data_IF_508281560421
#
_entry.id   IF_508281560421
#
_cell.length_a   1.000
_cell.length_b   1.000
_cell.length_c   1.000
_cell.angle_alpha   90.00
_cell.angle_beta   90.00
_cell.angle_gamma   90.00
#
_symmetry.space_group_name_H-M   'P 1'
#
loop_
_entity.id
_entity.type
_entity.pdbx_description
1 polymer ?
#
# COMPACT_ATOMS: atom_id res chain seq x y z
N UNK A 1 9.32 -1.54 -12.96
CA UNK A 1 8.68 -2.48 -11.97
C UNK A 1 9.80 -3.44 -10.62
N UNK A 2 11.28 -3.26 -10.81
CA UNK A 2 11.91 -4.12 -10.38
C UNK A 2 12.09 -4.31 -8.89
N UNK A 3 11.67 -3.17 -8.25
CA UNK A 3 12.15 -3.24 -6.73
C UNK A 3 10.57 -3.38 -5.79
N UNK A 4 9.38 -3.71 -6.53
CA UNK A 4 7.87 -3.97 -5.52
C UNK A 4 8.10 -5.08 -5.08
N UNK A 5 8.58 -6.15 -5.50
CA UNK A 5 8.49 -7.39 -5.02
C UNK A 5 9.30 -7.53 -3.58
N UNK A 6 10.93 -6.95 -3.73
CA UNK A 6 11.24 -6.84 -2.93
C UNK A 6 10.85 -6.29 -1.60
N UNK A 7 10.28 -5.34 -1.83
CA UNK A 7 9.73 -4.53 -1.05
C UNK A 7 8.64 -5.02 -0.55
N UNK A 8 7.51 -5.62 -1.14
CA UNK A 8 6.73 -6.02 -0.53
C UNK A 8 6.72 -7.03 0.34
N UNK A 9 8.07 -8.39 -0.16
CA UNK A 9 8.84 -9.46 0.93
C UNK A 9 8.84 -8.88 1.93
N UNK A 10 9.73 -7.56 2.08
CA UNK A 10 10.31 -7.15 3.50
C UNK A 10 8.92 -6.34 4.30
N UNK A 11 8.06 -5.72 3.63
CA UNK A 11 7.26 -5.35 4.43
C UNK A 11 6.49 -6.01 5.26
N UNK A 12 6.04 -7.38 4.39
CA UNK A 12 5.35 -8.39 4.75
C UNK A 12 6.05 -9.22 5.78
N UNK A 13 7.42 -9.62 5.73
CA UNK A 13 8.50 -10.06 7.00
C UNK A 13 8.74 -8.86 7.85
N UNK A 14 8.31 -7.85 8.24
CA UNK A 14 8.53 -6.90 8.63
C UNK A 14 7.04 -7.04 9.60
N UNK A 15 5.99 -7.48 9.05
CA UNK A 15 4.76 -7.52 9.68
C UNK A 15 3.97 -6.28 9.68
N UNK A 16 4.08 -5.46 8.47
CA UNK A 16 3.00 -4.87 7.77
C UNK A 16 1.67 -5.08 7.46
N UNK A 17 0.18 -4.67 7.74
CA UNK A 17 -0.56 -4.64 7.38
C UNK A 17 -0.78 -3.86 5.60
N UNK A 18 -1.18 -4.94 4.37
CA UNK A 18 -0.70 -3.82 3.75
C UNK A 18 -2.05 -4.25 2.46
N UNK A 19 -2.50 -2.96 1.93
CA UNK A 19 -3.75 -2.51 1.56
C UNK A 19 -3.46 -1.65 0.37
N UNK A 20 -4.26 -1.80 -0.51
CA UNK A 20 -4.28 -0.91 -1.89
C UNK A 20 -5.33 -0.07 -1.98
N UNK A 21 -5.05 1.39 -2.16
CA UNK A 21 -6.39 1.96 -2.42
C UNK A 21 -6.70 3.17 -3.98
N UNK A 22 -7.39 2.46 -4.49
CA UNK A 22 -6.73 3.17 -6.03
C UNK A 22 -8.36 3.72 -6.35
N UNK A 23 -7.89 4.95 -7.93
CA UNK A 23 -8.55 5.62 -8.73
C UNK A 23 -8.88 4.87 -9.91
N UNK A 24 -8.50 3.85 -9.93
CA UNK A 24 -8.59 2.60 -11.03
C UNK A 24 -10.05 1.62 -11.12
N UNK A 25 -10.44 1.29 -12.18
CA UNK A 25 -11.69 0.25 -12.36
C UNK A 25 -11.29 -0.85 -10.98
N UNK A 26 -12.23 -1.37 -10.78
CA UNK A 26 -11.94 -2.84 -9.44
C UNK A 26 -11.39 -4.11 -10.52
N UNK A 27 -11.17 -3.91 -12.09
CA UNK A 27 -10.68 -5.00 -12.60
C UNK A 27 -9.03 -5.22 -12.53
N UNK A 28 -8.67 -3.99 -12.28
CA UNK A 28 -7.69 -3.96 -11.71
C UNK A 28 -7.25 -5.32 -10.66
N UNK A 29 -8.00 -4.95 -9.99
CA UNK A 29 -7.95 -5.97 -8.57
C UNK A 29 -8.36 -7.33 -8.86
N UNK A 30 -9.36 -7.74 -9.74
CA UNK A 30 -9.42 -8.71 -10.24
C UNK A 30 -8.83 -9.73 -11.51
N UNK A 31 -8.03 -8.69 -11.75
CA UNK A 31 -7.16 -9.88 -13.09
C UNK A 31 -5.98 -8.66 -13.27
N UNK A 32 -5.66 -7.47 -12.57
CA UNK A 32 -4.28 -7.30 -13.20
C UNK A 32 -3.48 -7.64 -11.84
N UNK A 33 -3.61 -7.47 -10.46
CA UNK A 33 -2.92 -7.98 -9.64
C UNK A 33 -2.37 -9.41 -9.36
N UNK A 34 -3.64 -10.34 -9.60
CA UNK A 34 -3.75 -11.62 -9.98
C UNK A 34 -2.41 -11.96 -10.59
N UNK A 35 -2.40 -11.40 -12.17
CA UNK A 35 -1.85 -12.11 -12.99
C UNK A 35 -0.33 -11.42 -12.81
N UNK A 36 0.02 -10.32 -11.81
CA UNK A 36 1.33 -9.94 -11.76
C UNK A 36 1.84 -10.48 -10.42
N UNK A 37 0.83 -11.81 -9.63
CA UNK A 37 1.50 -12.59 -8.77
C UNK A 37 1.53 -11.30 -7.21
N UNK A 38 1.03 -10.07 -7.32
CA UNK A 38 0.91 -8.86 -6.40
C UNK A 38 -0.04 -9.16 -5.56
N UNK A 39 -1.65 -10.13 -5.59
CA UNK A 39 -2.27 -9.88 -4.77
C UNK A 39 -2.68 -10.63 -3.57
N UNK A 40 -1.33 -11.39 -3.78
CA UNK A 40 -1.33 -11.99 -2.44
C UNK A 40 -0.47 -11.49 -1.30
N UNK A 41 0.22 -10.37 -1.46
CA UNK A 41 0.29 -9.54 -0.50
C UNK A 41 -0.64 -8.49 0.29
N UNK A 42 -1.51 -7.97 -0.13
CA UNK A 42 -2.47 -7.08 0.10
C UNK A 42 -3.89 -7.89 1.05
N UNK A 43 -4.44 -7.38 2.07
CA UNK A 43 -5.37 -7.87 2.68
C UNK A 43 -6.45 -6.94 2.60
N UNK A 44 -6.68 -5.77 2.33
CA UNK A 44 -8.06 -5.59 1.86
C UNK A 44 -7.84 -4.22 0.31
N UNK A 45 -9.16 -4.08 -0.06
CA UNK A 45 -8.69 -3.34 -1.37
C UNK A 45 -9.87 -2.49 -1.94
N UNK A 46 -9.65 -1.13 -2.12
CA UNK A 46 -10.28 0.30 -2.53
C UNK A 46 -10.14 0.61 -3.40
N UNK A 47 -11.41 0.42 -4.39
CA UNK A 47 -11.31 1.48 -5.46
C UNK A 47 -12.37 2.24 -5.75
N UNK A 48 -12.15 3.57 -6.42
CA UNK A 48 -12.80 4.46 -6.56
C UNK A 48 -14.22 4.59 -6.71
N UNK A 49 -14.56 3.16 -7.96
CA UNK A 49 -16.01 3.16 -8.25
C UNK A 49 -16.97 2.34 -6.99
N UNK A 50 -16.14 1.17 -6.88
CA UNK A 50 -16.91 1.28 -5.62
C UNK A 50 -17.19 1.90 -4.48
N UNK A 51 -16.69 2.64 -4.42
CA UNK A 51 -16.78 3.42 -2.64
C UNK A 51 -17.69 5.19 -3.60
N UNK A 52 -17.67 5.09 -4.85
CA UNK A 52 -18.08 6.53 -4.97
C UNK A 52 -17.50 7.76 -5.42
N UNK A 53 -15.90 7.50 -4.46
CA UNK A 53 -15.05 8.51 -4.55
C UNK A 53 -13.94 8.42 -4.92
N UNK A 54 -13.35 9.32 -5.96
CA UNK A 54 -11.74 9.55 -5.98
C UNK A 54 -10.96 10.18 -5.42
N UNK A 55 -9.18 9.12 -5.07
CA UNK A 55 -8.17 10.44 -4.21
C UNK A 55 -8.32 11.70 -5.19
N UNK A 56 -8.11 12.64 -5.00
CA UNK A 56 -7.53 12.67 -3.49
C UNK A 56 -8.57 12.93 -2.25
N UNK A 57 -10.33 12.67 -2.91
CA UNK A 57 -11.59 13.09 -1.96
C UNK A 57 -10.93 12.09 -0.09
N UNK A 58 -11.69 12.79 0.68
CA UNK A 58 -11.64 12.18 2.23
C UNK A 58 -12.30 11.24 2.23
N UNK A 59 -13.51 10.85 1.36
CA UNK A 59 -14.32 9.67 1.44
C UNK A 59 -13.48 8.45 1.14
N UNK A 60 -12.68 8.34 -0.12
CA UNK A 60 -11.92 6.90 -0.12
C UNK A 60 -11.30 6.46 0.73
N UNK A 61 -10.44 7.42 1.37
CA UNK A 61 -9.74 6.96 2.69
C UNK A 61 -10.34 6.69 4.09
N UNK A 62 -11.20 7.68 4.34
CA UNK A 62 -11.86 7.01 4.98
C UNK A 62 -12.60 5.66 5.42
N UNK A 63 -13.01 4.94 3.80
CA UNK A 63 -13.35 3.80 3.51
C UNK A 63 -12.43 2.83 3.21
N UNK A 64 -11.31 3.08 3.25
CA UNK A 64 -9.84 1.92 3.12
C UNK A 64 -9.40 2.12 4.52
N UNK A 65 -9.57 3.09 5.65
CA UNK A 65 -9.38 2.83 6.90
C UNK A 65 -10.95 2.15 7.57
N UNK A 66 -11.77 2.18 7.30
CA UNK A 66 -13.01 1.26 7.98
C UNK A 66 -12.67 -0.16 7.22
N UNK A 67 -12.02 -0.92 5.86
CA UNK A 67 -11.68 -2.01 5.45
C UNK A 67 -10.46 -2.43 6.23
N UNK A 68 -9.67 -1.71 6.75
CA UNK A 68 -7.79 -1.64 6.94
C UNK A 68 -8.50 -2.37 8.40
N UNK A 69 -9.46 -1.50 9.15
CA UNK A 69 -9.48 -1.92 10.77
C UNK A 69 -10.98 -3.29 10.50
N UNK A 70 -11.53 -3.63 9.73
CA UNK A 70 -12.06 -5.22 9.54
C UNK A 70 -11.44 -5.77 9.52
N UNK A 71 -10.02 -5.72 8.56
CA UNK A 71 -9.25 -6.70 8.38
C UNK A 71 -8.36 -7.00 9.21
N UNK A 72 -8.09 -6.26 10.30
CA UNK A 72 -6.75 -6.44 11.25
C UNK A 72 -7.56 -7.19 12.53
N UNK A 73 -8.62 -7.40 12.75
CA UNK A 73 -9.74 -7.95 13.45
C UNK A 73 -9.93 -9.70 13.12
N UNK A 74 -9.18 -9.97 11.89
CA UNK A 74 -9.35 -11.02 11.39
C UNK A 74 -8.08 -12.01 11.62
N UNK A 75 -6.88 -12.15 12.61
CA UNK A 75 -5.79 -13.24 12.71
C UNK A 75 -6.15 -14.06 13.08
N UNK A 76 -5.57 -15.15 12.09
CA UNK A 76 -5.96 -16.61 12.23
C UNK A 76 -4.75 -16.59 13.61
N UNK A 77 -5.25 -17.99 14.52
CA UNK A 77 -4.84 -18.13 15.89
C UNK A 77 -3.29 -19.13 15.11
N UNK A 78 -1.98 -19.22 15.44
CA UNK A 78 -1.29 -20.09 14.95
C UNK A 78 -0.07 -19.40 13.78
N UNK A 79 0.93 -18.78 14.26
CA UNK A 79 2.68 -18.24 13.58
C UNK A 79 2.55 -19.56 12.16
N UNK A 80 3.01 -18.96 11.08
CA UNK A 80 3.35 -19.36 9.78
C UNK A 80 4.92 -19.77 10.54
N UNK A 81 5.79 -20.96 10.13
CA UNK A 81 7.09 -20.98 10.50
C UNK A 81 7.39 -19.95 9.11
N UNK A 82 8.71 -19.41 9.43
CA UNK A 82 9.55 -18.47 8.30
C UNK A 82 9.67 -19.64 7.24
N UNK A 83 10.14 -21.03 7.60
CA UNK A 83 10.46 -21.49 6.01
C UNK A 83 9.89 -22.24 5.65
N UNK A 84 8.40 -21.97 5.79
CA UNK A 84 7.36 -22.66 5.12
C UNK A 84 6.91 -21.43 3.64
N UNK A 85 7.52 -20.25 3.65
CA UNK A 85 7.70 -19.24 2.59
C UNK A 85 8.25 -19.64 1.70
N UNK A 86 7.60 -20.64 0.75
CA UNK A 86 8.12 -20.89 -0.89
C UNK A 86 8.34 -19.49 -1.28
N UNK A 87 9.42 -19.39 -2.47
CA UNK A 87 9.56 -18.18 -3.71
C UNK A 87 8.80 -18.07 -4.48
N UNK A 88 7.64 -17.32 -5.63
CA UNK A 88 6.93 -17.24 -6.16
C UNK A 88 7.33 -17.53 -7.31
N UNK A 89 7.36 -18.71 -7.80
CA UNK A 89 7.78 -19.13 -9.70
C UNK A 89 6.88 -18.93 -10.65
N UNK A 90 6.39 -17.88 -11.45
CA UNK A 90 5.94 -17.19 -12.53
C UNK A 90 6.06 -18.81 -13.50
N UNK A 91 6.71 -19.07 -13.51
CA UNK A 91 6.71 -20.12 -14.77
C UNK A 91 6.08 -21.53 -13.78
N UNK A 92 5.90 -22.09 -12.88
CA UNK A 92 5.00 -22.91 -12.34
C UNK A 92 3.67 -22.81 -12.35
N UNK A 93 2.93 -21.25 -12.87
CA UNK A 93 1.70 -21.10 -12.28
C UNK A 93 0.75 -21.47 -13.31
N UNK A 94 -0.15 -22.27 -12.50
CA UNK A 94 -1.15 -22.34 -13.54
C UNK A 94 -2.47 -21.80 -13.12
N UNK A 95 -3.38 -20.91 -13.89
CA UNK A 95 -4.39 -20.34 -14.00
C UNK A 95 -5.46 -21.24 -13.60
N UNK A 96 -5.94 -22.20 -13.60
CA UNK A 96 -6.92 -23.13 -13.19
C UNK A 96 -6.79 -23.19 -11.55
N UNK A 97 -5.45 -23.66 -10.92
CA UNK A 97 -5.23 -23.86 -9.49
C UNK A 97 -5.50 -22.72 -8.45
N UNK A 98 -6.48 -21.68 -8.93
CA UNK A 98 -6.71 -20.80 -7.93
C UNK A 98 -7.22 -21.42 -6.97
N UNK A 99 -6.91 -21.76 -5.82
CA UNK A 99 -6.81 -22.15 -4.07
C UNK A 99 -6.65 -20.58 -4.19
N UNK A 100 -7.06 -19.95 -3.51
CA UNK A 100 -7.11 -18.70 -2.66
C UNK A 100 -5.97 -18.94 -1.52
N UNK A 101 -4.63 -19.25 -1.76
CA UNK A 101 -4.13 -20.12 -0.55
C UNK A 101 -3.23 -18.37 -0.41
N UNK A 102 -3.82 -17.35 0.33
CA UNK A 102 -3.15 -16.13 0.63
C UNK A 102 -2.24 -16.42 1.82
N UNK A 103 -0.52 -16.78 1.17
CA UNK A 103 0.25 -17.25 1.90
C UNK A 103 0.69 -15.94 2.55
N UNK A 104 0.14 -14.72 2.73
CA UNK A 104 0.63 -13.64 3.92
C UNK A 104 -0.33 -13.27 4.80
N UNK A 105 -1.60 -14.28 4.77
CA UNK A 105 -2.89 -13.69 5.89
C UNK A 105 -2.28 -13.83 7.17
N UNK A 106 -1.03 -14.09 7.77
CA UNK A 106 -0.32 -14.90 8.59
C UNK A 106 0.03 -13.43 9.15
N UNK A 107 0.37 -11.81 8.71
CA UNK A 107 0.73 -10.70 9.49
C UNK A 107 0.23 -10.01 10.23
N UNK A 108 0.90 -9.66 11.51
CA UNK A 108 0.23 -9.67 12.56
C UNK A 108 0.42 -7.98 13.34
N UNK A 109 -0.85 -7.61 13.82
CA UNK A 109 -0.97 -6.51 14.58
C UNK A 109 -1.98 -6.68 15.51
N UNK A 110 -1.26 -6.37 16.71
CA UNK A 110 -2.35 -6.69 18.11
C UNK A 110 -3.54 -6.73 17.90
N UNK A 111 -4.76 -7.31 17.97
CA UNK A 111 -6.08 -7.45 17.98
C UNK A 111 -6.71 -6.25 18.55
N UNK A 112 -6.00 -5.85 19.90
CA UNK A 112 -6.63 -4.68 20.57
C UNK A 112 -6.40 -3.05 20.74
N UNK A 113 -6.43 -2.61 19.36
CA UNK A 113 -5.75 -1.36 19.37
C UNK A 113 -6.95 -1.28 17.92
N UNK A 114 -7.82 0.07 17.94
CA UNK A 114 -8.32 0.35 16.35
C UNK A 114 -7.39 1.07 16.04
N UNK A 115 -7.02 0.99 14.86
CA UNK A 115 -5.98 1.41 13.94
C UNK A 115 -6.61 2.70 13.52
N UNK A 116 -5.55 3.72 14.08
CA UNK A 116 -5.54 5.26 13.83
C UNK A 116 -4.67 5.75 12.30
N UNK A 117 -5.60 6.91 11.85
CA UNK A 117 -4.96 7.40 10.51
C UNK A 117 -3.58 7.67 10.59
N UNK A 118 -2.88 8.26 11.83
CA UNK A 118 -1.29 8.17 11.80
C UNK A 118 -0.52 7.37 11.99
N UNK A 119 -1.26 6.13 12.15
CA UNK A 119 -0.48 4.93 12.05
C UNK A 119 -0.40 4.39 10.30
N UNK A 120 -1.25 4.71 9.68
CA UNK A 120 -1.36 4.32 8.26
C UNK A 120 -0.17 5.10 6.68
N UNK A 121 0.89 4.71 6.43
CA UNK A 121 1.46 5.13 5.51
C UNK A 121 1.06 4.92 3.85
N UNK A 122 0.26 6.11 3.46
CA UNK A 122 0.13 5.67 1.90
C UNK A 122 1.53 5.67 1.25
N UNK A 123 1.57 5.18 -0.10
CA UNK A 123 2.76 5.52 -1.05
C UNK A 123 2.18 5.27 -2.42
N UNK A 124 2.11 6.41 -3.43
CA UNK A 124 2.10 6.46 -4.46
C UNK A 124 2.89 7.39 -5.33
N UNK A 125 2.23 7.36 -7.16
CA UNK A 125 3.25 8.23 -7.94
C UNK A 125 2.21 9.59 -7.76
N UNK A 126 1.42 10.04 -7.59
CA UNK A 126 0.35 11.04 -7.77
C UNK A 126 0.78 11.84 -6.45
N UNK A 127 1.54 13.33 -6.45
CA UNK A 127 1.45 14.09 -5.53
C UNK A 127 0.25 14.35 -4.80
N UNK A 128 -0.80 14.74 -6.02
CA UNK A 128 -2.07 15.56 -5.48
C UNK A 128 -2.65 14.14 -4.35
N UNK A 129 -2.95 12.71 -5.45
CA UNK A 129 -3.70 11.78 -4.61
C UNK A 129 -3.24 10.65 -3.75
N UNK A 130 -1.32 10.79 -3.82
CA UNK A 130 -1.02 10.24 -3.07
C UNK A 130 -0.05 10.33 -1.55
N UNK A 131 0.10 11.87 -2.17
CA UNK A 131 0.45 12.37 -0.72
C UNK A 131 0.43 13.46 0.12
N UNK A 132 -0.74 14.11 -1.11
CA UNK A 132 -1.16 15.81 -0.13
C UNK A 132 -3.21 14.77 0.22
N UNK A 133 -3.41 13.66 -0.60
CA UNK A 133 -5.10 13.35 0.10
C UNK A 133 -4.77 12.78 1.37
N UNK A 134 -4.06 11.55 1.36
CA UNK A 134 -3.52 10.71 2.66
C UNK A 134 -3.30 11.75 3.94
N UNK A 135 -2.28 12.68 4.16
CA UNK A 135 -2.06 13.79 4.43
C UNK A 135 -3.45 14.52 5.14
N UNK A 136 -4.21 14.92 4.24
CA UNK A 136 -5.32 15.41 4.57
C UNK A 136 -6.80 14.83 5.47
N UNK A 137 -6.23 13.58 5.08
CA UNK A 137 -7.02 12.29 5.91
C UNK A 137 -6.47 12.07 6.96
N UNK A 138 -5.32 12.47 7.87
CA UNK A 138 -4.65 12.51 8.78
C UNK A 138 -3.55 11.45 8.66
N UNK A 139 -3.29 10.39 7.72
CA UNK A 139 -2.33 9.47 7.36
C UNK A 139 -0.85 10.35 6.89
N UNK A 140 0.01 8.85 7.50
CA UNK A 140 0.87 9.51 6.40
C UNK A 140 1.08 9.18 5.07
N UNK A 141 1.96 10.06 3.88
CA UNK A 141 1.77 9.99 2.77
C UNK A 141 3.70 9.90 1.94
N UNK A 142 3.71 8.91 1.27
CA UNK A 142 5.21 9.46 0.64
C UNK A 142 4.79 9.48 -1.07
N UNK A 143 5.05 10.15 -1.73
CA UNK A 143 5.14 10.49 -2.89
C UNK A 143 6.00 9.92 -3.25
N UNK A 144 6.07 8.77 -4.60
CA UNK A 144 7.39 7.62 -4.94
C UNK A 144 7.26 8.57 -6.78
N UNK A 145 7.84 9.37 -6.75
CA UNK A 145 8.22 10.05 -8.16
C UNK A 145 8.91 9.79 -8.93
N UNK A 146 8.46 8.65 -10.08
CA UNK A 146 9.48 7.96 -10.90
C UNK A 146 9.08 8.81 -12.05
N UNK A 147 8.81 10.04 -11.75
CA UNK A 147 8.77 10.76 -13.66
C UNK A 147 10.21 10.97 -14.37
N UNK A 148 11.35 10.55 -13.64
CA UNK A 148 12.79 10.59 -14.04
C UNK A 148 12.44 9.33 -15.06
N UNK A 149 12.10 8.06 -15.05
CA UNK A 149 11.84 6.95 -15.40
C UNK A 149 11.10 7.10 -17.05
N UNK A 150 11.70 6.91 -18.73
CA UNK A 150 10.93 7.25 -19.50
C UNK A 150 10.42 5.95 -19.84
N UNK A 151 10.30 5.09 -19.38
CA UNK A 151 9.18 4.24 -18.88
C UNK A 151 7.88 3.99 -18.23
N UNK A 152 8.14 4.85 -17.35
CA UNK A 152 6.82 5.36 -16.30
C UNK A 152 5.97 6.64 -17.13
N UNK A 153 4.35 6.44 -16.94
CA UNK A 153 3.55 6.85 -17.03
C UNK A 153 3.24 7.75 -15.87
N UNK A 154 3.13 9.12 -16.20
CA UNK A 154 2.68 9.88 -15.02
C UNK A 154 1.07 10.12 -15.04
N UNK A 155 0.54 9.79 -14.15
CA UNK A 155 -1.48 10.43 -14.19
C UNK A 155 -1.56 11.08 -13.26
N UNK A 156 -2.09 11.83 -13.56
CA UNK A 156 -3.04 12.62 -12.87
C UNK A 156 -2.43 14.13 -12.73
N UNK A 157 -1.09 14.29 -13.07
CA UNK A 157 -0.50 15.53 -12.70
C UNK A 157 -0.76 16.90 -12.95
N UNK A 158 -2.22 17.22 -13.04
CA UNK A 158 -3.28 17.94 -13.74
C UNK A 158 -4.07 18.45 -11.89
N UNK A 159 -3.80 17.25 -11.23
CA UNK A 159 -5.24 17.63 -9.94
C UNK A 159 -4.49 18.90 -9.04
N UNK A 160 -5.15 19.29 -8.32
CA UNK A 160 -4.15 20.19 -7.51
C UNK A 160 -4.42 19.43 -5.85
N UNK A 161 -3.46 19.20 -5.27
CA UNK A 161 -3.48 18.15 -4.07
C UNK A 161 -4.28 19.11 -3.15
N UNK A 162 -5.05 18.69 -1.97
CA UNK A 162 -5.91 19.21 -0.67
C UNK A 162 -4.72 20.03 0.13
N UNK A 163 -5.08 21.09 0.99
CA UNK A 163 -4.20 21.54 2.04
C UNK A 163 -4.25 20.52 3.07
N UNK A 164 -2.96 20.43 3.67
CA UNK A 164 -3.16 19.67 5.29
C UNK A 164 -2.46 20.24 5.91
N UNK A 165 -1.95 19.53 6.86
CA UNK A 165 -1.67 20.66 8.34
C UNK A 165 0.16 20.33 8.01
N UNK A 166 0.66 21.38 8.02
CA UNK A 166 2.36 21.72 7.81
C UNK A 166 2.94 20.92 6.48
N UNK A 167 2.00 21.48 5.91
CA UNK A 167 2.55 21.53 4.27
C UNK A 167 3.06 22.66 4.12
N UNK A 168 4.46 22.33 3.75
CA UNK A 168 6.20 23.40 3.65
C UNK A 168 6.59 22.22 2.14
N UNK A 169 7.46 22.99 1.43
CA UNK A 169 8.18 22.58 0.22
C UNK A 169 9.33 21.66 1.11
N UNK A 170 9.59 21.98 2.70
CA UNK A 170 10.69 21.35 3.07
C UNK A 170 9.68 19.89 3.14
N UNK A 171 8.57 19.47 3.92
CA UNK A 171 7.68 18.65 4.15
C UNK A 171 7.44 17.55 2.98
N UNK A 172 7.50 18.43 1.70
CA UNK A 172 7.00 17.80 0.54
C UNK A 172 8.32 16.88 -0.24
N UNK A 173 9.71 17.68 0.30
CA UNK A 173 10.56 17.48 -0.33
C UNK A 173 11.08 15.87 0.67
N UNK A 174 11.45 16.29 1.93
CA UNK A 174 11.36 14.79 3.01
C UNK A 174 10.12 13.62 2.41
N UNK A 175 9.15 13.73 2.30
CA UNK A 175 8.15 12.67 1.91
C UNK A 175 8.40 12.57 0.27
N UNK A 176 9.13 12.86 0.00
CA UNK A 176 9.34 12.19 -1.61
C UNK A 176 10.12 11.70 -1.77
N UNK A 177 10.33 10.29 -2.67
CA UNK A 177 11.33 9.25 -3.19
C UNK A 177 11.16 9.06 -3.84
N UNK A 178 12.31 8.01 -4.98
CA UNK A 178 12.38 7.85 -5.98
C UNK A 178 12.55 6.20 -6.58
N UNK A 179 12.52 5.77 -5.11
CA UNK A 179 12.44 3.89 -5.16
C UNK A 179 11.70 3.49 -3.70
N UNK A 180 11.06 2.49 -3.76
CA UNK A 180 10.52 1.67 -2.68
C UNK A 180 11.98 0.95 -1.69
N UNK A 181 12.83 1.14 -2.34
CA UNK A 181 14.29 0.93 -1.37
C UNK A 181 14.50 2.25 -0.62
N UNK A 182 14.33 3.31 -1.16
CA UNK A 182 14.40 4.43 -0.55
C UNK A 182 13.21 4.73 1.28
N UNK A 183 12.07 3.85 0.63
CA UNK A 183 10.93 4.00 1.69
C UNK A 183 11.49 2.68 2.45
N UNK A 184 11.58 1.68 2.54
CA UNK A 184 12.19 1.09 2.96
C UNK A 184 13.13 1.17 4.02
N UNK A 185 14.49 1.77 3.79
CA UNK A 185 15.29 2.90 4.42
C UNK A 185 15.35 3.64 5.37
N UNK A 186 14.10 4.33 5.26
CA UNK A 186 13.14 5.30 5.92
C UNK A 186 12.38 4.84 7.54
N UNK A 187 11.88 3.82 6.94
CA UNK A 187 11.09 2.68 7.67
C UNK A 187 12.31 2.32 9.01
N UNK A 188 12.97 1.79 8.09
CA UNK A 188 14.37 1.21 8.82
C UNK A 188 14.85 1.73 9.97
N UNK A 189 15.16 3.53 9.71
CA UNK A 189 15.62 4.78 10.01
C UNK A 189 14.92 4.96 11.20
N UNK A 190 13.89 5.20 11.12
CA UNK A 190 12.36 5.66 12.11
C UNK A 190 12.11 4.25 12.87
N UNK A 191 12.59 2.97 12.70
CA UNK A 191 12.40 1.82 13.51
C UNK A 191 13.72 1.59 14.51
N UNK A 192 14.88 2.12 14.23
CA UNK A 192 16.33 2.09 14.98
C UNK A 192 16.36 3.18 15.88
N UNK A 193 15.62 4.33 15.73
CA UNK A 193 15.46 5.26 16.50
C UNK A 193 15.18 5.48 18.23
N UNK A 194 14.65 4.10 18.36
CA UNK A 194 13.50 3.67 19.67
C UNK A 194 14.62 3.14 21.04
#
# INVERSE_FOLDING_TARGET
MKDAFPFLNWAVGEGYLLSVTTNTPCRTMDSVLPFMGLHQYFRCFTCSQDVGAEKPDLEIFQHSLEEMRKNSKHILEGSVQSDEIREFDPKTFNHAEIKFVNRYQKLLRSPNEDLQPDQILHIGDSFAADLCGPKAAGWQGIHLDRSGDPNVRIYQDWLEGPAYAGKTEEDIRVNTVFSLDEVRSKLEAAAGSG
#
